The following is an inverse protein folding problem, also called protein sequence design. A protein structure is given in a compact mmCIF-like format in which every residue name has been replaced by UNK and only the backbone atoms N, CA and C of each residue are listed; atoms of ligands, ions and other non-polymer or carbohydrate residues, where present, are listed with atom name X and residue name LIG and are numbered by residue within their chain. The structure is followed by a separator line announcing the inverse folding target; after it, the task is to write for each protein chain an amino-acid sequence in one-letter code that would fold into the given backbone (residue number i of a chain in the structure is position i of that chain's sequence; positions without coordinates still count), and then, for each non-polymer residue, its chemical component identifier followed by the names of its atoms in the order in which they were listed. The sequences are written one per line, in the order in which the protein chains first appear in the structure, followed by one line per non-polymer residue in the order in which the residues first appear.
data_IF_343812908953
#
_entry.id   IF_343812908953
#
_cell.length_a   1.000
_cell.length_b   1.000
_cell.length_c   1.000
_cell.angle_alpha   90.00
_cell.angle_beta   90.00
_cell.angle_gamma   90.00
#
_symmetry.space_group_name_H-M   'P 1'
#
loop_
_entity.id
_entity.type
_entity.pdbx_description
1 polymer ?
#
# COMPACT_ATOMS: atom_id res chain seq x y z
N UNK A 1 5.68 17.00 -0.80
CA UNK A 1 4.82 16.02 -2.18
C UNK A 1 5.74 14.25 -1.71
N UNK A 2 4.09 13.27 -1.74
CA UNK A 2 4.68 11.88 -2.11
C UNK A 2 4.87 11.77 -3.66
N UNK A 3 5.65 11.25 -4.64
CA UNK A 3 5.12 11.38 -5.91
C UNK A 3 5.54 9.82 -6.24
N UNK A 4 4.79 8.95 -6.45
CA UNK A 4 4.74 7.34 -6.97
C UNK A 4 4.88 7.14 -8.28
N UNK A 5 6.00 7.10 -9.12
CA UNK A 5 6.04 6.28 -10.30
C UNK A 5 5.69 4.75 -10.16
N UNK A 6 4.76 4.61 -10.99
CA UNK A 6 4.19 3.15 -10.81
C UNK A 6 5.31 2.71 -12.31
N UNK A 7 6.17 3.16 -12.95
CA UNK A 7 6.80 2.60 -14.14
C UNK A 7 7.77 2.37 -13.85
N UNK A 8 8.70 3.14 -12.51
CA UNK A 8 10.45 2.81 -12.18
C UNK A 8 9.39 2.29 -10.82
N UNK A 9 8.53 1.87 -10.20
CA UNK A 9 8.47 1.28 -8.79
C UNK A 9 8.94 2.22 -8.13
N UNK A 10 8.75 3.33 -7.78
CA UNK A 10 9.36 4.21 -6.79
C UNK A 10 8.49 4.98 -6.19
N UNK A 11 9.13 5.52 -4.92
CA UNK A 11 8.10 6.74 -4.40
C UNK A 11 9.17 7.55 -3.80
N UNK A 12 9.15 8.97 -4.01
CA UNK A 12 10.09 9.91 -3.88
C UNK A 12 9.44 10.60 -2.39
N UNK A 13 9.98 11.06 -1.57
CA UNK A 13 9.62 12.24 -0.75
C UNK A 13 10.39 12.21 0.03
N UNK A 14 10.25 13.73 0.38
CA UNK A 14 11.46 15.03 0.92
C UNK A 14 12.99 14.37 0.59
N UNK A 15 13.57 14.62 -0.98
CA UNK A 15 14.39 14.56 -1.73
C UNK A 15 15.02 12.67 -1.39
N UNK A 16 14.40 12.38 -0.84
CA UNK A 16 14.56 10.43 -1.08
C UNK A 16 13.53 9.85 -1.71
N UNK A 17 14.63 8.50 -2.46
CA UNK A 17 13.60 7.56 -3.39
C UNK A 17 13.88 6.50 -2.85
N UNK A 18 12.38 5.97 -2.58
CA UNK A 18 12.56 4.35 -2.64
C UNK A 18 11.63 3.15 -3.02
N UNK A 19 11.88 1.93 -2.98
CA UNK A 19 11.47 1.48 -4.15
C UNK A 19 10.42 0.95 -3.49
N UNK A 20 9.54 0.33 -4.34
CA UNK A 20 7.85 0.26 -3.92
C UNK A 20 7.76 -1.25 -4.63
N UNK A 21 6.27 -1.74 -4.58
CA UNK A 21 5.47 -2.31 -5.44
C UNK A 21 4.38 -2.32 -5.59
N UNK A 22 3.87 -2.23 -6.33
CA UNK A 22 2.68 -1.63 -7.08
C UNK A 22 1.66 -2.87 -7.42
N UNK A 23 0.62 -2.47 -8.01
CA UNK A 23 -0.35 -3.42 -8.74
C UNK A 23 0.46 -4.34 -9.58
N UNK A 24 0.07 -5.52 -9.73
CA UNK A 24 0.60 -6.85 -10.61
C UNK A 24 0.02 -6.07 -12.05
N UNK A 25 -1.33 -5.94 -11.44
CA UNK A 25 -2.26 -5.23 -13.43
C UNK A 25 -1.81 -4.27 -13.45
N UNK A 26 -0.91 -3.35 -13.18
CA UNK A 26 -0.39 -1.95 -13.60
C UNK A 26 -1.80 -0.99 -12.84
N UNK A 27 -1.49 0.04 -13.85
CA UNK A 27 -2.22 1.16 -13.39
C UNK A 27 -3.73 1.20 -13.97
N UNK A 28 -4.88 1.63 -12.98
CA UNK A 28 -6.00 1.54 -13.03
C UNK A 28 -6.84 2.00 -11.86
N UNK A 29 -7.86 2.74 -11.97
CA UNK A 29 -8.29 3.08 -11.08
C UNK A 29 -10.20 2.90 -10.49
N UNK A 30 -10.36 1.73 -11.88
CA UNK A 30 -11.31 1.25 -11.55
C UNK A 30 -11.77 0.16 -10.36
N UNK A 31 -12.94 0.07 -9.79
CA UNK A 31 -12.98 -0.64 -8.75
C UNK A 31 -13.06 -2.69 -9.08
N UNK A 32 -12.76 -2.75 -8.32
CA UNK A 32 -12.46 -4.74 -8.55
C UNK A 32 -11.30 -4.93 -9.93
N UNK A 33 -10.87 -3.99 -10.45
CA UNK A 33 -9.29 -4.05 -11.37
C UNK A 33 -8.05 -5.06 -10.84
N UNK A 34 -7.88 -4.39 -9.45
CA UNK A 34 -6.76 -5.29 -8.81
C UNK A 34 -5.96 -4.08 -9.35
N UNK A 35 -5.64 -2.56 -10.00
CA UNK A 35 -4.98 -1.96 -10.34
C UNK A 35 -4.46 -0.85 -9.22
N UNK A 36 -3.57 -0.24 -9.51
CA UNK A 36 -2.93 0.58 -8.45
C UNK A 36 -3.65 2.03 -9.34
N UNK A 37 -4.12 2.90 -8.51
CA UNK A 37 -5.02 4.27 -9.25
C UNK A 37 -3.73 5.20 -9.52
N UNK A 38 -3.89 5.91 -11.17
CA UNK A 38 -3.16 7.20 -11.13
C UNK A 38 -3.56 8.27 -10.53
N UNK A 39 -3.13 9.72 -10.71
CA UNK A 39 -3.20 10.93 -10.33
C UNK A 39 -3.20 11.31 -9.38
N UNK A 40 -3.80 12.07 -8.65
CA UNK A 40 -3.73 13.24 -7.46
C UNK A 40 -4.42 12.45 -6.33
N UNK A 41 -3.57 12.22 -5.02
CA UNK A 41 -4.11 11.49 -4.08
C UNK A 41 -3.85 12.35 -2.58
N UNK A 42 -4.88 12.18 -1.55
CA UNK A 42 -4.24 12.81 -0.17
C UNK A 42 -4.35 11.32 0.44
N UNK A 43 -3.47 11.72 1.36
CA UNK A 43 -3.06 10.98 2.71
C UNK A 43 -4.36 11.24 3.55
N UNK A 44 -5.44 10.48 3.73
CA UNK A 44 -6.56 10.87 4.26
C UNK A 44 -6.37 10.32 5.86
N UNK A 45 -5.41 9.09 6.03
CA UNK A 45 -5.38 8.31 7.14
C UNK A 45 -4.21 8.34 7.81
N UNK A 46 -3.40 8.56 8.76
CA UNK A 46 -2.40 7.52 9.06
C UNK A 46 -2.34 6.29 10.38
N UNK A 47 -2.31 5.36 10.51
CA UNK A 47 -3.10 4.53 11.16
C UNK A 47 -1.64 3.52 11.46
N UNK A 48 -1.25 3.17 13.00
CA UNK A 48 -0.12 2.32 13.35
C UNK A 48 0.77 3.20 13.97
N UNK A 49 0.70 4.17 14.33
CA UNK A 49 1.53 5.03 14.80
C UNK A 49 1.74 4.84 16.43
N UNK A 50 2.95 4.81 17.23
CA UNK A 50 3.87 4.01 18.45
C UNK A 50 3.16 2.38 18.20
N UNK A 51 2.80 1.61 17.30
CA UNK A 51 3.15 0.61 17.08
C UNK A 51 4.20 -0.22 16.67
N UNK A 52 4.70 -1.40 17.28
CA UNK A 52 5.85 -1.89 16.79
C UNK A 52 6.20 -1.90 15.14
N UNK A 53 7.29 -2.30 14.57
CA UNK A 53 7.51 -2.70 13.48
C UNK A 53 6.95 -4.05 13.17
N UNK A 54 6.31 -4.48 11.91
CA UNK A 54 6.22 -5.65 11.73
C UNK A 54 4.56 -6.14 12.43
N UNK A 55 4.05 -4.93 13.16
CA UNK A 55 2.78 -4.68 13.58
C UNK A 55 1.54 -5.74 12.08
N UNK A 56 0.73 -6.62 12.51
CA UNK A 56 -0.32 -7.26 11.50
C UNK A 56 -1.52 -6.22 11.41
N UNK A 57 -1.70 -5.48 10.12
CA UNK A 57 -3.20 -5.59 10.04
C UNK A 57 -3.86 -5.72 9.00
N UNK A 58 -5.14 -5.93 9.66
CA UNK A 58 -6.34 -6.44 8.54
C UNK A 58 -7.77 -5.60 8.42
N UNK A 59 -8.16 -5.20 7.77
CA UNK A 59 -9.37 -4.13 7.35
C UNK A 59 -9.14 -2.59 8.39
N UNK A 60 -7.77 -2.46 8.17
CA UNK A 60 -7.60 -1.25 8.50
C UNK A 60 -7.14 -1.24 10.32
N UNK A 61 -6.66 -2.46 10.97
CA UNK A 61 -6.94 -2.60 12.72
C UNK A 61 -5.56 -3.41 12.51
N UNK A 62 -4.92 -3.29 13.93
CA UNK A 62 -4.01 -4.30 14.43
C UNK A 62 -4.48 -5.33 14.75
N UNK A 63 -4.35 -6.87 14.76
CA UNK A 63 -4.64 -8.09 14.33
C UNK A 63 -4.14 -8.24 15.84
N UNK A 64 -2.84 -7.87 16.73
CA UNK A 64 -2.73 -8.28 17.96
C UNK A 64 -1.47 -9.67 17.60
N UNK A 65 -1.15 -9.15 15.76
CA UNK A 65 -0.36 -10.14 15.23
C UNK A 65 1.00 -9.23 15.30
N UNK A 66 2.48 -10.24 15.32
CA UNK A 66 3.66 -9.57 14.77
C UNK A 66 4.72 -10.43 13.95
N UNK A 67 4.60 -9.85 12.75
CA UNK A 67 4.56 -10.73 11.37
C UNK A 67 5.79 -11.48 11.58
N UNK A 68 6.23 -12.26 11.70
CA UNK A 68 7.37 -13.30 11.57
C UNK A 68 8.09 -14.32 10.29
N UNK A 69 8.69 -15.45 10.39
CA UNK A 69 9.05 -15.86 9.05
C UNK A 69 8.44 -17.22 9.19
N UNK A 70 7.47 -17.76 10.80
CA UNK A 70 7.17 -18.97 11.32
C UNK A 70 5.42 -18.45 11.12
N UNK A 71 5.10 -17.18 11.17
CA UNK A 71 3.80 -16.66 10.73
C UNK A 71 3.30 -17.05 9.75
N UNK A 72 4.26 -16.56 8.47
CA UNK A 72 4.04 -16.73 7.10
C UNK A 72 4.46 -17.62 6.83
N UNK A 73 4.92 -19.01 7.32
CA UNK A 73 5.02 -20.30 7.09
C UNK A 73 3.80 -20.54 7.42
N UNK A 74 3.03 -20.15 8.34
CA UNK A 74 1.33 -20.75 8.27
C UNK A 74 0.36 -20.45 7.84
N UNK A 75 0.51 -18.96 6.88
CA UNK A 75 -0.19 -18.36 6.09
C UNK A 75 0.08 -18.02 4.85
N UNK A 76 0.38 -18.90 4.23
CA UNK A 76 1.82 -18.01 2.78
C UNK A 76 1.21 -17.92 1.67
N UNK A 77 -0.01 -17.68 1.38
CA UNK A 77 -1.21 -16.99 0.78
C UNK A 77 -1.58 -15.86 0.99
N UNK A 78 -1.24 -15.00 2.50
CA UNK A 78 -1.85 -14.16 3.20
C UNK A 78 -1.26 -12.66 2.53
N UNK A 79 -1.98 -11.56 2.16
CA UNK A 79 -1.18 -10.52 2.10
C UNK A 79 -1.15 -9.23 3.46
N UNK A 80 0.37 -9.47 3.67
CA UNK A 80 0.77 -8.67 4.71
C UNK A 80 0.83 -7.37 4.23
N UNK A 81 0.22 -6.94 5.44
CA UNK A 81 -0.34 -5.10 5.99
C UNK A 81 0.45 -5.21 7.10
N UNK A 82 1.85 -4.48 6.93
CA UNK A 82 2.57 -4.20 8.18
C UNK A 82 2.88 -2.82 8.65
N UNK A 83 3.37 -2.68 9.73
CA UNK A 83 4.08 -1.40 10.38
C UNK A 83 3.32 -0.24 10.31
N UNK A 84 2.76 -0.37 8.94
CA UNK A 84 2.17 1.21 9.38
C UNK A 84 1.31 1.33 8.24
N UNK A 85 -0.38 1.85 7.61
CA UNK A 85 -1.00 2.07 6.92
C UNK A 85 -1.07 3.35 6.85
N UNK A 86 -1.14 3.77 5.50
CA UNK A 86 -1.40 5.89 4.93
C UNK A 86 -2.49 5.13 3.57
N UNK A 87 -3.76 5.65 4.50
CA UNK A 87 -5.05 5.33 3.27
C UNK A 87 -4.96 6.53 2.57
N UNK A 88 -5.13 6.28 1.25
CA UNK A 88 -5.30 7.31 0.38
C UNK A 88 -6.67 7.45 -0.48
N UNK A 89 -6.89 8.85 -0.55
CA UNK A 89 -8.46 8.99 -0.80
C UNK A 89 -7.84 9.92 -2.37
N UNK A 90 -8.30 9.61 -3.13
CA UNK A 90 -8.94 10.22 -5.13
C UNK A 90 -8.84 11.94 -4.40
N UNK A 91 -8.42 12.69 -5.24
CA UNK A 91 -8.75 14.06 -5.40
C UNK A 91 -9.38 14.48 -6.25
N UNK A 92 -9.85 13.90 -7.92
CA UNK A 92 -10.20 13.90 -8.77
C UNK A 92 -11.79 12.83 -9.46
N UNK A 93 -13.19 14.28 -9.15
CA UNK A 93 -14.22 13.36 -9.30
C UNK A 93 -14.54 12.70 -10.70
N UNK A 94 -15.00 11.13 -10.52
CA UNK A 94 -15.12 10.35 -11.72
C UNK A 94 -13.76 9.93 -12.37
N UNK A 95 -12.66 10.18 -11.95
CA UNK A 95 -11.46 9.18 -11.93
C UNK A 95 -10.88 8.54 -10.66
N UNK A 96 -10.56 9.42 -9.75
CA UNK A 96 -10.46 8.48 -8.36
C UNK A 96 -10.75 9.02 -6.81
N UNK A 97 -11.78 9.46 -7.24
CA UNK A 97 -13.14 9.93 -6.64
C UNK A 97 -14.46 9.45 -6.28
N UNK A 98 -15.20 8.75 -5.58
CA UNK A 98 -16.81 8.78 -6.06
C UNK A 98 -17.29 7.91 -7.10
N UNK A 99 -18.05 6.85 -7.31
CA UNK A 99 -18.64 6.15 -8.31
C UNK A 99 -17.55 4.60 -8.18
N UNK A 100 -17.49 4.43 -9.17
CA UNK A 100 -16.73 2.88 -9.22
C UNK A 100 -15.19 2.99 -9.27
N UNK A 101 -14.65 4.14 -9.47
CA UNK A 101 -13.36 4.52 -9.28
C UNK A 101 -12.96 5.30 -7.97
N UNK A 102 -13.34 5.41 -6.89
CA UNK A 102 -13.22 5.77 -5.28
C UNK A 102 -11.85 5.07 -4.65
N UNK A 103 -11.02 5.63 -4.99
CA UNK A 103 -9.41 5.28 -4.49
C UNK A 103 -9.77 4.96 -2.75
N UNK A 104 -10.44 5.78 -1.65
CA UNK A 104 -10.86 5.67 -0.83
C UNK A 104 -11.62 4.24 -0.75
N UNK A 105 -12.41 4.10 -1.28
CA UNK A 105 -13.39 2.94 -1.01
C UNK A 105 -13.10 1.67 -1.62
N UNK A 106 -11.99 1.69 -2.61
CA UNK A 106 -11.46 0.74 -2.75
C UNK A 106 -10.37 0.38 -2.36
N UNK A 107 -9.93 0.29 -0.88
CA UNK A 107 -9.10 0.34 0.46
C UNK A 107 -7.72 0.40 -0.36
N UNK A 108 -7.12 1.42 -0.96
CA UNK A 108 -5.94 1.79 -1.32
C UNK A 108 -4.57 2.57 -0.37
N UNK A 109 -4.00 1.68 0.30
CA UNK A 109 -3.02 2.18 1.00
C UNK A 109 -1.22 2.25 0.44
N UNK A 110 -0.41 2.96 1.36
CA UNK A 110 0.22 2.49 1.66
C UNK A 110 0.87 1.85 2.51
N UNK A 111 1.46 0.74 2.32
CA UNK A 111 1.90 0.01 3.79
C UNK A 111 3.40 -0.66 3.62
N UNK A 112 3.64 -1.00 4.70
CA UNK A 112 4.59 -1.74 4.63
C UNK A 112 4.69 -3.46 4.33
N UNK A 113 5.74 -3.93 4.45
CA UNK A 113 5.53 -5.36 3.95
C UNK A 113 6.86 -6.17 4.57
N UNK A 114 6.73 -7.58 4.52
CA UNK A 114 7.85 -8.50 4.96
C UNK A 114 8.96 -7.91 4.06
N UNK A 115 9.92 -8.09 5.02
CA UNK A 115 11.38 -7.66 4.39
C UNK A 115 11.74 -8.79 3.24
N UNK A 116 11.30 -9.97 2.90
CA UNK A 116 11.14 -11.14 2.17
C UNK A 116 10.41 -10.36 0.67
N UNK A 117 9.38 -9.52 0.85
CA UNK A 117 9.15 -9.00 -0.18
C UNK A 117 9.86 -8.20 -1.18
N UNK A 118 9.83 -8.23 -2.45
CA UNK A 118 10.18 -8.16 -3.40
C UNK A 118 9.67 -6.62 -3.90
N UNK A 119 10.62 -5.87 -3.52
CA UNK A 119 10.34 -4.04 -4.67
C UNK A 119 10.87 -3.89 -5.49
N UNK A 120 10.74 -3.01 -5.93
CA UNK A 120 11.14 -2.72 -7.36
C UNK A 120 10.43 -2.63 -8.63
N UNK A 121 9.47 -3.92 -8.17
CA UNK A 121 8.67 -5.05 -9.27
C UNK A 121 6.97 -4.71 -9.13
N UNK A 122 5.83 -4.43 -10.21
CA UNK A 122 4.87 -5.15 -9.63
C UNK A 122 4.29 -6.60 -8.92
N UNK A 123 3.58 -6.58 -8.08
CA UNK A 123 3.37 -7.36 -7.33
C UNK A 123 2.02 -7.51 -6.53
N UNK A 124 1.64 -6.14 -5.89
CA UNK A 124 0.01 -6.25 -5.69
C UNK A 124 -0.95 -5.72 -6.16
N UNK A 125 -2.22 -6.30 -5.06
CA UNK A 125 -3.64 -6.06 -5.86
C UNK A 125 -3.93 -5.06 -5.51
N UNK A 126 -3.37 -3.49 -6.22
CA UNK A 126 -3.66 -2.52 -6.01
C UNK A 126 -2.89 -1.25 -4.92
N UNK A 127 -2.53 -2.12 -3.85
CA UNK A 127 -1.90 -0.93 -2.40
C UNK A 127 -0.51 -0.54 -3.32
N UNK A 128 -0.18 0.13 -2.87
CA UNK A 128 1.29 0.01 -2.80
C UNK A 128 2.34 -0.23 -1.46
N UNK A 129 3.21 -1.08 -1.84
CA UNK A 129 4.02 -1.58 -0.69
C UNK A 129 5.06 -1.47 -0.36
N UNK A 130 5.78 -0.68 0.38
CA UNK A 130 7.29 -0.23 0.82
C UNK A 130 7.56 -1.21 2.01
N UNK A 131 9.58 -1.35 2.10
CA UNK A 131 9.65 -1.65 3.10
C UNK A 131 9.51 -1.51 4.57
N UNK A 132 9.44 -2.34 5.67
CA UNK A 132 9.00 -1.71 7.02
C UNK A 132 9.89 -0.46 7.15
N UNK A 133 11.00 -0.81 6.76
CA UNK A 133 12.41 0.65 7.30
C UNK A 133 11.58 1.48 6.57
N UNK A 134 11.20 1.43 5.27
CA UNK A 134 10.86 2.93 4.82
C UNK A 134 9.47 3.41 5.15
N UNK A 135 8.89 2.69 5.56
CA UNK A 135 7.59 3.24 6.01
C UNK A 135 7.64 4.03 7.35
#
# INVERSE_FOLDING_TARGET
MIVIDIKQQTLTFGGKTYSVSTAKNGPGEKNGSFCTPRGRHIVRAKIGAGLPPNTVFVRRRPTGEVWSPELHAKYPGRDWMLTRLLWLSGCQPGFTRLGDVDTMRRYIYIHGSPDTAEMGRPGSIGCIRMRNRDI
#
